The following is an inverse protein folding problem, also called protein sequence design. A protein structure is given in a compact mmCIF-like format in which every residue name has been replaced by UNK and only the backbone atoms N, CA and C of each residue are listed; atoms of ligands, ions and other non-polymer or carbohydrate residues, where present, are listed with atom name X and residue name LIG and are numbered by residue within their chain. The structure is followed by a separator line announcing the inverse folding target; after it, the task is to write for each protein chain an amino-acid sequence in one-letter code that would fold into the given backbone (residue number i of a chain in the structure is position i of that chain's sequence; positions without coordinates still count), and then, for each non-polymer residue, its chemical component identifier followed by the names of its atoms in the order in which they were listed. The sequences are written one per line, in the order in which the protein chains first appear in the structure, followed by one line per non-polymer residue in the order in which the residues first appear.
data_IF_908790118162
#
_entry.id   IF_908790118162
#
_cell.length_a   1.000
_cell.length_b   1.000
_cell.length_c   1.000
_cell.angle_alpha   90.00
_cell.angle_beta   90.00
_cell.angle_gamma   90.00
#
_symmetry.space_group_name_H-M   'P 1'
#
loop_
_entity.id
_entity.type
_entity.pdbx_description
1 polymer ?
#
# COMPACT_ATOMS: atom_id res chain seq x y z
N UNK A 1 6.68 16.11 3.80
CA UNK A 1 5.34 15.82 2.50
C UNK A 1 3.94 16.75 2.47
N UNK A 2 3.67 17.39 1.75
CA UNK A 2 2.20 17.76 2.10
C UNK A 2 1.26 17.39 1.05
N UNK A 3 0.12 16.89 1.70
CA UNK A 3 -0.55 15.96 1.10
C UNK A 3 -2.32 17.31 0.99
N UNK A 4 -2.83 17.37 0.29
CA UNK A 4 -4.44 17.92 0.26
C UNK A 4 -4.88 18.08 1.34
N UNK A 5 -5.96 18.96 1.79
CA UNK A 5 -6.31 19.10 3.12
C UNK A 5 -7.95 17.94 3.19
N UNK A 6 -8.32 17.60 2.13
CA UNK A 6 -9.36 16.55 1.86
C UNK A 6 -8.76 15.20 1.75
N UNK A 7 -7.97 14.95 1.96
CA UNK A 7 -7.28 13.57 1.79
C UNK A 7 -6.30 13.32 2.89
N UNK A 8 -6.17 11.93 3.15
CA UNK A 8 -5.51 11.46 4.07
C UNK A 8 -4.60 10.27 3.93
N UNK A 9 -3.46 9.77 4.66
CA UNK A 9 -2.39 8.65 4.08
C UNK A 9 -3.24 7.92 4.52
N UNK A 10 -3.53 6.37 3.41
CA UNK A 10 -3.97 5.54 4.08
C UNK A 10 -2.90 3.91 4.48
N UNK A 11 -1.84 4.61 3.51
CA UNK A 11 -0.89 3.47 3.44
C UNK A 11 0.43 3.87 3.62
N UNK A 12 1.57 3.72 4.15
CA UNK A 12 2.80 4.49 3.87
C UNK A 12 3.45 3.02 3.24
N UNK A 13 3.70 2.68 2.49
CA UNK A 13 4.33 0.93 1.81
C UNK A 13 5.63 1.06 1.37
N UNK A 14 6.79 0.69 2.38
CA UNK A 14 8.31 0.55 1.71
C UNK A 14 8.71 -0.33 0.21
N UNK A 15 9.21 0.71 -0.32
CA UNK A 15 9.74 0.09 -1.96
C UNK A 15 10.92 -0.46 -1.63
N UNK A 16 12.06 0.14 -1.04
CA UNK A 16 13.14 0.16 -1.02
C UNK A 16 13.81 0.75 0.70
N UNK A 17 14.87 0.67 0.92
CA UNK A 17 15.90 1.41 1.57
C UNK A 17 17.50 1.40 1.30
N UNK A 18 17.78 2.69 1.40
CA UNK A 18 19.44 3.13 0.77
C UNK A 18 20.09 3.44 2.25
N UNK A 19 21.09 2.71 2.83
CA UNK A 19 21.90 2.93 4.08
C UNK A 19 23.38 3.05 3.42
N UNK A 20 23.49 4.35 3.33
CA UNK A 20 24.53 5.24 2.74
C UNK A 20 24.64 5.23 1.76
N UNK A 21 25.05 4.72 0.75
CA UNK A 21 25.04 4.57 -1.01
C UNK A 21 24.94 3.25 -1.23
N UNK A 22 24.28 2.74 -0.44
CA UNK A 22 24.13 0.83 -0.84
C UNK A 22 22.23 0.90 -1.06
N UNK A 23 21.94 0.88 -2.02
CA UNK A 23 20.44 0.70 -2.63
C UNK A 23 20.08 -0.93 -3.06
N UNK A 24 18.21 -1.03 -3.07
CA UNK A 24 18.04 -2.06 -2.95
C UNK A 24 17.82 -3.24 -1.70
N UNK A 25 18.12 -2.22 -0.40
CA UNK A 25 18.04 -2.72 0.76
C UNK A 25 16.46 -2.88 1.26
N UNK A 26 16.25 -4.49 1.73
CA UNK A 26 15.04 -4.71 1.90
C UNK A 26 14.57 -4.54 3.59
N UNK A 27 15.72 -5.01 4.21
CA UNK A 27 15.21 -4.88 5.60
C UNK A 27 16.61 -4.18 5.89
N UNK A 28 16.77 -2.89 6.55
CA UNK A 28 18.21 -2.45 7.10
C UNK A 28 18.10 -2.22 8.38
N UNK A 29 17.24 -3.16 9.29
CA UNK A 29 17.37 -3.56 10.81
C UNK A 29 18.44 -4.13 10.46
N UNK A 30 19.68 -3.60 12.11
CA UNK A 30 20.66 -4.03 12.47
C UNK A 30 22.25 -3.66 11.18
N UNK A 31 21.91 -3.42 10.58
CA UNK A 31 22.77 -1.95 9.49
C UNK A 31 23.43 -0.66 9.96
N UNK A 32 24.77 -1.07 10.28
CA UNK A 32 25.75 0.26 10.31
C UNK A 32 25.35 1.36 9.25
N UNK A 33 25.02 2.41 9.68
CA UNK A 33 25.12 3.40 8.35
C UNK A 33 25.20 5.12 9.22
N UNK A 34 25.46 5.98 8.58
CA UNK A 34 25.16 7.09 9.23
C UNK A 34 23.58 7.97 8.36
N UNK A 35 23.68 7.25 6.94
CA UNK A 35 22.23 7.70 6.14
C UNK A 35 21.80 6.59 5.96
N UNK A 36 20.28 6.91 6.31
CA UNK A 36 19.56 5.99 5.55
C UNK A 36 18.22 6.87 5.14
N UNK A 37 17.88 6.60 3.71
CA UNK A 37 16.73 6.44 3.01
C UNK A 37 15.68 5.84 2.94
N UNK A 38 14.47 6.42 2.54
CA UNK A 38 13.58 5.11 2.56
C UNK A 38 12.70 6.10 1.20
N UNK A 39 12.67 4.65 0.07
CA UNK A 39 11.69 5.05 -0.74
C UNK A 39 10.10 4.51 -0.81
N UNK A 40 9.43 5.47 -0.46
CA UNK A 40 8.15 4.94 -0.40
C UNK A 40 7.23 5.10 -1.14
N UNK A 41 5.92 3.98 -1.56
CA UNK A 41 4.98 4.42 -2.18
C UNK A 41 3.45 4.79 -0.89
N UNK A 42 2.90 6.14 -1.25
CA UNK A 42 2.23 6.94 -0.61
C UNK A 42 0.97 6.11 -0.98
N UNK A 43 -0.16 5.70 -0.65
CA UNK A 43 -1.62 5.63 -0.92
C UNK A 43 -2.30 6.69 -0.15
N UNK A 44 -3.08 7.52 -0.39
CA UNK A 44 -4.05 8.44 -0.36
C UNK A 44 -5.02 8.12 -0.65
N UNK A 45 -6.58 8.76 0.27
CA UNK A 45 -7.45 8.98 0.01
C UNK A 45 -8.61 9.90 0.13
N UNK A 46 -9.51 10.55 -0.15
CA UNK A 46 -10.36 11.40 0.51
C UNK A 46 -10.98 11.12 1.70
N UNK A 47 -10.67 11.72 2.34
CA UNK A 47 -11.29 11.65 4.00
C UNK A 47 -12.88 11.42 3.83
N UNK A 48 -13.59 11.92 3.49
CA UNK A 48 -15.02 11.85 3.11
C UNK A 48 -15.31 10.60 2.39
N UNK A 49 -14.69 10.02 1.63
CA UNK A 49 -14.86 8.60 1.34
C UNK A 49 -14.49 8.10 1.93
N UNK A 50 -13.82 7.53 2.86
CA UNK A 50 -13.73 6.99 4.33
C UNK A 50 -14.40 6.91 5.24
N UNK A 51 -14.99 8.00 5.43
CA UNK A 51 -16.05 8.33 6.44
C UNK A 51 -16.90 8.08 5.92
N UNK A 52 -17.56 8.16 5.02
CA UNK A 52 -19.21 7.39 4.50
C UNK A 52 -19.16 6.48 4.38
N UNK A 53 -18.18 5.44 3.76
CA UNK A 53 -17.93 3.92 4.59
C UNK A 53 -18.01 3.73 5.77
N UNK A 54 -17.13 4.33 6.57
CA UNK A 54 -16.71 3.31 7.92
C UNK A 54 -18.32 4.18 8.61
N UNK A 55 -19.31 5.25 8.47
CA UNK A 55 -20.60 5.58 8.67
C UNK A 55 -21.47 5.04 8.44
N UNK A 56 -21.80 3.92 7.42
CA UNK A 56 -22.50 2.90 6.85
C UNK A 56 -22.13 1.38 7.34
N UNK A 57 -21.12 1.54 7.46
CA UNK A 57 -20.63 0.11 8.50
C UNK A 57 -21.45 0.29 9.67
N UNK A 58 -20.93 1.38 10.94
CA UNK A 58 -21.31 1.55 11.73
C UNK A 58 -23.11 1.15 12.22
N UNK A 59 -23.98 2.07 10.93
CA UNK A 59 -25.18 2.04 11.22
C UNK A 59 -25.46 0.60 11.15
N UNK A 60 -24.69 -0.30 10.46
CA UNK A 60 -25.17 -1.90 10.45
C UNK A 60 -25.03 -2.12 12.47
N UNK A 61 -24.47 -1.52 13.07
CA UNK A 61 -23.99 -2.07 14.53
C UNK A 61 -23.02 -2.80 14.29
N UNK A 62 -21.47 -2.09 13.55
CA UNK A 62 -20.28 -3.10 13.50
C UNK A 62 -19.49 -1.76 13.22
N UNK A 63 -18.20 -2.61 13.84
CA UNK A 63 -17.23 -1.35 14.18
C UNK A 63 -16.59 -1.60 13.02
N UNK A 64 -15.44 -0.48 12.49
CA UNK A 64 -14.57 -1.05 11.60
C UNK A 64 -13.49 -1.17 12.05
N UNK A 65 -12.05 -1.86 12.07
CA UNK A 65 -11.41 -2.45 12.47
C UNK A 65 -9.85 -1.45 12.11
N UNK A 66 -10.07 -1.69 10.56
CA UNK A 66 -9.08 -1.40 9.57
C UNK A 66 -10.08 -1.12 8.42
N UNK A 67 -9.31 0.16 7.92
CA UNK A 67 -9.10 0.14 6.61
C UNK A 67 -8.17 -0.32 5.12
N UNK A 68 -7.97 -0.73 4.20
CA UNK A 68 -7.33 -1.32 3.83
C UNK A 68 -7.92 -1.14 1.82
N UNK A 69 -6.25 -0.91 1.10
CA UNK A 69 -6.55 -0.61 -0.38
C UNK A 69 -6.73 -2.15 -0.79
N UNK A 70 -7.89 -1.87 -1.75
CA UNK A 70 -8.58 -2.99 -2.18
C UNK A 70 -7.22 -3.67 -2.98
N UNK A 71 -6.82 -3.42 -3.78
CA UNK A 71 -5.52 -4.02 -4.24
C UNK A 71 -4.40 -4.62 -3.64
N UNK A 72 -4.25 -4.19 -2.43
CA UNK A 72 -3.53 -4.92 -1.54
C UNK A 72 -4.32 -5.98 -1.02
N UNK A 73 -5.50 -5.86 -0.71
CA UNK A 73 -6.30 -6.99 0.32
C UNK A 73 -6.32 -8.15 -1.23
N UNK A 74 -6.44 -7.89 -2.35
CA UNK A 74 -6.64 -9.08 -3.45
C UNK A 74 -5.13 -9.67 -3.44
N UNK A 75 -4.53 -8.67 -3.56
CA UNK A 75 -3.33 -9.35 -3.57
C UNK A 75 -2.45 -10.42 -2.69
N UNK A 76 -2.75 -9.90 -1.40
CA UNK A 76 -2.70 -11.38 -0.23
C UNK A 76 -3.25 -12.70 -0.44
N UNK A 77 -4.60 -12.60 -1.16
CA UNK A 77 -5.35 -13.33 -1.31
C UNK A 77 -4.96 -14.27 -2.27
N UNK A 78 -4.88 -14.09 -3.27
CA UNK A 78 -4.28 -14.56 -4.56
C UNK A 78 -2.76 -14.55 -5.07
N UNK A 79 -1.77 -13.75 -5.17
CA UNK A 79 -0.38 -13.58 -5.09
C UNK A 79 0.32 -14.38 -4.52
N UNK A 80 1.25 -15.31 -4.85
CA UNK A 80 2.73 -15.72 -4.04
C UNK A 80 3.39 -14.54 -3.97
N UNK A 81 4.38 -14.94 -2.73
CA UNK A 81 5.87 -14.03 -2.45
C UNK A 81 6.41 -13.81 -3.95
N UNK A 82 6.59 -15.58 -4.32
CA UNK A 82 7.53 -15.40 -5.69
C UNK A 82 7.05 -14.38 -6.81
N UNK A 83 5.50 -14.57 -7.42
CA UNK A 83 5.10 -14.04 -7.91
C UNK A 83 5.70 -12.27 -8.10
N UNK A 84 5.42 -12.16 -6.12
CA UNK A 84 5.15 -10.37 -6.38
C UNK A 84 6.81 -9.99 -6.90
N UNK A 85 7.63 -11.13 -6.29
CA UNK A 85 9.59 -10.84 -6.54
C UNK A 85 9.53 -10.79 -7.89
N UNK A 86 9.08 -11.98 -8.69
CA UNK A 86 9.35 -12.08 -10.29
C UNK A 86 8.71 -10.74 -11.18
N UNK A 87 7.53 -9.90 -10.44
CA UNK A 87 6.88 -9.07 -11.06
C UNK A 87 5.22 -9.76 -12.21
N UNK A 88 4.05 -9.38 -11.51
CA UNK A 88 2.80 -10.01 -11.99
C UNK A 88 2.16 -8.09 -11.75
N UNK A 89 1.51 -8.62 -12.60
CA UNK A 89 0.11 -7.88 -12.66
C UNK A 89 -1.32 -8.03 -12.33
N UNK A 90 -2.06 -7.23 -11.28
CA UNK A 90 -3.28 -7.40 -10.65
C UNK A 90 -4.40 -7.05 -11.41
N UNK A 91 -5.17 -7.95 -12.14
CA UNK A 91 -6.36 -7.62 -12.35
C UNK A 91 -7.55 -7.09 -11.88
N UNK A 92 -8.13 -6.52 -11.26
CA UNK A 92 -9.66 -6.60 -10.35
C UNK A 92 -10.76 -6.54 -11.60
N UNK A 93 -11.70 -7.22 -11.58
CA UNK A 93 -12.89 -6.86 -12.49
C UNK A 93 -13.67 -6.75 -12.06
N UNK A 94 -14.32 -5.63 -11.82
CA UNK A 94 -15.66 -5.53 -10.68
C UNK A 94 -16.78 -5.09 -11.81
N UNK A 95 -18.31 -4.60 -11.41
CA UNK A 95 -18.65 -4.80 -11.97
C UNK A 95 -18.94 -3.56 -12.85
N UNK A 96 -18.33 -2.65 -12.66
CA UNK A 96 -18.58 -1.05 -12.99
C UNK A 96 -16.90 -0.53 -13.71
N UNK A 97 -15.89 -1.27 -12.53
CA UNK A 97 -14.56 -0.83 -13.05
C UNK A 97 -13.54 -1.93 -12.95
N UNK A 98 -12.50 -1.61 -13.73
CA UNK A 98 -11.71 -2.67 -13.60
C UNK A 98 -10.30 -1.69 -12.97
N UNK A 99 -9.57 -2.53 -12.12
CA UNK A 99 -8.99 -2.02 -11.54
C UNK A 99 -7.29 -2.84 -11.82
N UNK A 100 -6.07 -2.52 -12.03
CA UNK A 100 -4.82 -2.60 -12.12
C UNK A 100 -4.03 -2.27 -10.98
N UNK A 101 -3.44 -3.49 -10.56
CA UNK A 101 -1.77 -3.61 -9.42
C UNK A 101 -0.16 -3.94 -10.38
N UNK A 102 0.24 -3.52 -10.05
CA UNK A 102 1.94 -4.05 -10.65
C UNK A 102 2.57 -4.12 -8.99
N UNK A 103 3.04 -5.31 -9.43
CA UNK A 103 4.19 -5.44 -8.05
C UNK A 103 5.01 -6.24 -8.97
N UNK A 104 6.44 -5.59 -8.52
CA UNK A 104 7.85 -6.32 -8.50
C UNK A 104 8.72 -5.93 -6.82
N UNK A 105 9.76 -6.87 -7.12
CA UNK A 105 10.48 -7.21 -6.28
C UNK A 105 9.96 -7.47 -4.78
N UNK A 106 8.54 -7.52 -4.89
CA UNK A 106 7.28 -7.82 -3.86
C UNK A 106 7.18 -6.73 -3.20
N UNK A 107 7.02 -5.81 -3.55
CA UNK A 107 6.22 -4.31 -3.45
C UNK A 107 5.51 -3.94 -4.97
N UNK A 108 4.48 -2.86 -4.65
CA UNK A 108 3.35 -2.70 -5.27
C UNK A 108 4.19 -1.51 -5.53
N UNK A 109 4.14 -1.05 -7.70
CA UNK A 109 4.63 0.12 -7.89
C UNK A 109 3.28 1.22 -8.29
#
# INVERSE_FOLDING_TARGET
MAIPADQKILHILPQEYVVDMQEGVKEPLGMSGVRLEAKVHLVTCAVNAVSNIEKCIRRCGLEVEDVILEQLASGYAVLTEDEKDLGVCLVDIGGGTTDIAIFTDGAIR
#
